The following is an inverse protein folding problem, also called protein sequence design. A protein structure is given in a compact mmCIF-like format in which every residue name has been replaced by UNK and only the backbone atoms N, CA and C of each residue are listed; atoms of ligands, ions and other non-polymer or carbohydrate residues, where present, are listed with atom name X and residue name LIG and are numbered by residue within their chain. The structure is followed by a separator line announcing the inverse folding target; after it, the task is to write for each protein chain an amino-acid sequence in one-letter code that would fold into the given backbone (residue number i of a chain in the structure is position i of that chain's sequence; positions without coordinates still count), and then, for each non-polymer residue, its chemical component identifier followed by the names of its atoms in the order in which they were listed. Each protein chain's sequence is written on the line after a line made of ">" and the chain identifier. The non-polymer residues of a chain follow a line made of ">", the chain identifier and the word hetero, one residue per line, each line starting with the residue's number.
data_IF_274887877968
#
_entry.id   IF_274887877968
#
_cell.length_a   1.000
_cell.length_b   1.000
_cell.length_c   1.000
_cell.angle_alpha   90.00
_cell.angle_beta   90.00
_cell.angle_gamma   90.00
#
_symmetry.space_group_name_H-M   'P 1'
#
loop_
_entity.id
_entity.type
_entity.pdbx_description
1 polymer ?
#
# COMPACT_ATOMS: atom_id res chain seq x y z
N UNK A 1 -38.09 27.83 -13.89
CA UNK A 1 -36.51 28.33 -14.71
C UNK A 1 -36.08 27.05 -15.09
N UNK A 2 -36.63 26.18 -16.14
CA UNK A 2 -35.84 25.11 -16.52
C UNK A 2 -35.25 25.54 -17.70
N UNK A 3 -33.84 25.08 -17.89
CA UNK A 3 -32.80 24.89 -18.93
C UNK A 3 -32.63 23.75 -19.15
N UNK A 4 -33.14 23.37 -20.44
CA UNK A 4 -32.70 21.92 -21.11
C UNK A 4 -31.28 21.87 -22.03
N UNK A 5 -30.60 21.26 -21.58
CA UNK A 5 -29.10 21.62 -22.17
C UNK A 5 -28.95 20.87 -23.30
N UNK A 6 -28.65 21.50 -24.72
CA UNK A 6 -28.50 20.42 -26.21
C UNK A 6 -27.10 20.48 -25.98
N UNK A 7 -26.86 18.67 -26.90
CA UNK A 7 -26.26 17.93 -26.98
C UNK A 7 -25.60 18.14 -28.71
N UNK A 8 -24.52 18.75 -29.20
CA UNK A 8 -23.81 18.53 -29.92
C UNK A 8 -23.35 17.64 -30.21
N UNK A 9 -23.62 16.30 -31.29
CA UNK A 9 -22.75 15.42 -31.97
C UNK A 9 -21.78 15.83 -32.77
N UNK A 10 -20.66 15.68 -32.76
CA UNK A 10 -19.22 15.97 -33.65
C UNK A 10 -19.02 14.61 -33.96
N UNK A 11 -19.49 13.93 -35.20
CA UNK A 11 -18.99 12.90 -36.32
C UNK A 11 -17.56 12.68 -36.75
N UNK A 12 -16.73 11.56 -36.15
CA UNK A 12 -15.50 11.63 -36.66
C UNK A 12 -15.29 10.89 -38.10
N UNK A 13 -14.80 11.67 -39.08
CA UNK A 13 -14.33 10.78 -40.47
C UNK A 13 -12.88 9.89 -40.19
N UNK A 14 -13.16 8.21 -40.60
CA UNK A 14 -12.04 7.57 -40.67
C UNK A 14 -10.93 7.73 -41.33
N UNK A 15 -9.41 7.65 -40.93
CA UNK A 15 -8.38 7.59 -41.79
C UNK A 15 -7.81 7.27 -42.97
N UNK A 16 -7.26 7.80 -43.89
CA UNK A 16 -6.50 7.61 -45.09
C UNK A 16 -5.12 6.28 -45.15
N UNK A 17 -5.37 5.08 -45.08
CA UNK A 17 -4.41 4.36 -45.42
C UNK A 17 -2.99 4.67 -46.58
N UNK A 18 -1.95 4.98 -45.95
CA UNK A 18 -0.69 5.11 -47.51
C UNK A 18 0.02 3.65 -46.90
N UNK A 19 -0.02 3.14 -47.97
CA UNK A 19 1.17 1.89 -48.19
C UNK A 19 2.56 2.10 -48.38
N UNK A 20 3.58 2.20 -47.69
CA UNK A 20 5.12 2.53 -47.98
C UNK A 20 5.35 0.81 -48.54
N UNK A 21 6.03 0.94 -49.59
CA UNK A 21 6.78 0.16 -50.75
C UNK A 21 8.46 0.19 -50.29
N UNK A 22 8.65 -1.16 -49.22
CA UNK A 22 10.02 -0.63 -48.75
C UNK A 22 11.12 -1.20 -49.90
N UNK A 23 12.02 -0.70 -50.31
CA UNK A 23 12.91 -1.50 -51.40
C UNK A 23 14.09 -1.60 -50.70
N UNK A 24 14.87 -3.11 -50.65
CA UNK A 24 16.06 -3.37 -49.92
C UNK A 24 17.04 -2.92 -51.03
N UNK A 25 18.19 -2.20 -50.49
CA UNK A 25 19.56 -2.44 -51.61
C UNK A 25 20.73 -2.80 -50.73
N UNK A 26 20.86 -3.95 -50.97
CA UNK A 26 21.86 -4.13 -50.56
C UNK A 26 23.66 -3.76 -50.91
N UNK A 27 24.43 -3.13 -50.37
CA UNK A 27 25.85 -2.92 -50.09
C UNK A 27 26.61 -3.72 -49.29
N UNK A 28 27.54 -4.33 -49.79
CA UNK A 28 28.12 -4.58 -48.91
C UNK A 28 30.16 -4.36 -49.82
N UNK A 29 30.39 -4.04 -48.29
CA UNK A 29 32.36 -3.79 -48.27
C UNK A 29 32.51 -3.98 -47.07
N UNK A 30 33.83 -4.86 -47.69
CA UNK A 30 34.51 -5.74 -46.40
C UNK A 30 35.57 -4.17 -46.42
N UNK A 31 35.97 -4.50 -44.96
CA UNK A 31 37.65 -4.21 -44.44
C UNK A 31 38.10 -4.76 -42.69
N UNK A 32 38.74 -5.18 -42.61
CA UNK A 32 39.47 -6.11 -42.15
C UNK A 32 40.53 -5.09 -41.40
N UNK A 33 40.21 -5.11 -40.06
CA UNK A 33 41.46 -4.53 -39.25
C UNK A 33 41.34 -5.36 -37.58
N UNK A 34 42.51 -6.22 -37.32
CA UNK A 34 42.52 -6.17 -36.24
C UNK A 34 42.39 -6.33 -34.70
N UNK A 35 42.38 -6.26 -33.88
CA UNK A 35 42.33 -7.02 -32.55
C UNK A 35 43.24 -5.93 -31.75
N UNK A 36 42.75 -5.61 -30.42
CA UNK A 36 43.02 -6.64 -29.23
C UNK A 36 42.22 -6.38 -27.91
N UNK A 37 42.53 -8.00 -27.65
CA UNK A 37 42.11 -8.89 -26.30
C UNK A 37 41.20 -7.67 -25.25
N UNK A 38 40.47 -7.92 -24.79
CA UNK A 38 40.29 -7.60 -22.85
C UNK A 38 39.11 -8.45 -22.20
N UNK A 39 39.27 -9.38 -21.13
CA UNK A 39 38.72 -10.24 -20.62
C UNK A 39 37.45 -9.80 -20.05
N UNK A 40 36.27 -9.82 -20.69
CA UNK A 40 35.06 -9.19 -20.10
C UNK A 40 33.95 -10.72 -20.85
N UNK A 41 34.29 -11.97 -21.25
CA UNK A 41 33.45 -12.39 -21.65
C UNK A 41 32.88 -13.83 -20.07
N UNK A 42 33.78 -13.49 -19.43
CA UNK A 42 33.30 -14.47 -18.57
C UNK A 42 31.92 -14.64 -17.19
N UNK A 43 31.71 -13.04 -17.19
CA UNK A 43 30.71 -12.53 -16.87
C UNK A 43 29.26 -13.21 -17.02
N UNK A 44 28.78 -13.05 -18.34
CA UNK A 44 27.77 -13.89 -19.00
C UNK A 44 26.94 -14.71 -19.53
N UNK A 45 28.08 -15.95 -18.92
CA UNK A 45 27.81 -17.23 -18.94
C UNK A 45 27.29 -17.73 -17.53
N UNK A 46 27.62 -17.12 -16.38
CA UNK A 46 26.92 -16.98 -15.05
C UNK A 46 25.38 -16.86 -15.24
N UNK A 47 25.15 -15.51 -15.26
CA UNK A 47 24.06 -15.10 -15.50
C UNK A 47 22.83 -15.52 -16.28
N UNK A 48 23.26 -16.11 -17.96
CA UNK A 48 22.02 -16.76 -18.37
C UNK A 48 22.45 -18.57 -17.77
N UNK A 49 22.76 -18.94 -16.60
CA UNK A 49 22.91 -20.21 -16.19
C UNK A 49 21.72 -20.21 -14.99
N UNK A 50 21.65 -18.80 -14.52
CA UNK A 50 20.71 -18.53 -13.39
C UNK A 50 19.25 -18.34 -14.11
N UNK A 51 19.04 -17.17 -14.85
CA UNK A 51 17.67 -17.29 -15.50
C UNK A 51 17.26 -18.76 -16.39
N UNK A 52 18.43 -19.98 -17.02
CA UNK A 52 17.73 -20.67 -17.52
C UNK A 52 16.95 -22.04 -16.16
N UNK A 53 17.60 -21.48 -15.30
CA UNK A 53 17.29 -22.97 -14.29
C UNK A 53 16.21 -22.29 -13.39
N UNK A 54 15.75 -21.21 -13.46
CA UNK A 54 14.66 -20.67 -13.35
C UNK A 54 13.66 -20.40 -13.70
N UNK A 55 13.51 -20.52 -14.99
CA UNK A 55 12.40 -21.02 -16.30
C UNK A 55 12.11 -22.57 -16.16
N UNK A 56 13.31 -23.38 -15.81
CA UNK A 56 12.97 -25.14 -15.53
C UNK A 56 12.56 -25.03 -14.30
N UNK A 57 12.78 -24.76 -13.14
CA UNK A 57 11.53 -24.99 -12.27
C UNK A 57 10.59 -24.71 -11.89
N UNK A 58 10.16 -23.20 -12.77
CA UNK A 58 8.64 -22.89 -13.08
C UNK A 58 8.21 -23.70 -13.81
N UNK A 59 8.95 -24.42 -15.16
CA UNK A 59 8.08 -25.15 -15.84
C UNK A 59 7.75 -26.46 -14.94
N UNK A 60 8.60 -26.61 -14.49
CA UNK A 60 8.51 -28.04 -13.58
C UNK A 60 6.84 -27.91 -12.80
N UNK A 61 7.00 -26.26 -12.18
CA UNK A 61 5.58 -26.23 -10.93
C UNK A 61 4.53 -25.96 -12.21
N UNK A 62 4.43 -25.50 -13.11
CA UNK A 62 3.41 -25.87 -13.80
C UNK A 62 2.60 -27.08 -14.36
N UNK A 63 3.79 -27.95 -14.94
CA UNK A 63 3.69 -29.24 -15.27
C UNK A 63 3.30 -30.41 -14.00
N UNK A 64 3.77 -30.32 -12.83
CA UNK A 64 3.26 -30.83 -11.52
C UNK A 64 2.08 -30.17 -11.32
N UNK A 65 1.52 -29.16 -11.61
CA UNK A 65 -0.19 -29.11 -11.64
C UNK A 65 -1.06 -29.14 -12.21
N UNK A 66 -0.45 -29.71 -13.31
CA UNK A 66 -1.40 -30.68 -14.43
C UNK A 66 -1.74 -31.97 -14.32
N UNK A 67 -1.23 -32.65 -13.17
CA UNK A 67 -0.91 -34.26 -13.36
C UNK A 67 -1.83 -34.78 -11.89
N UNK A 68 -2.45 -33.73 -11.42
CA UNK A 68 -3.21 -33.91 -10.35
C UNK A 68 -4.76 -34.52 -10.28
N UNK A 69 -5.40 -34.82 -11.56
CA UNK A 69 -6.39 -35.53 -11.55
C UNK A 69 -6.54 -36.56 -12.09
N UNK A 70 -5.96 -37.66 -10.75
CA UNK A 70 -6.47 -39.09 -10.81
C UNK A 70 -7.22 -39.33 -9.39
N UNK A 71 -8.50 -39.62 -9.14
CA UNK A 71 -9.26 -40.31 -8.19
C UNK A 71 -8.79 -41.77 -8.21
N UNK A 72 -8.17 -41.77 -6.91
CA UNK A 72 -8.21 -43.10 -6.48
C UNK A 72 -8.93 -43.30 -4.96
N UNK A 73 -9.95 -44.09 -5.65
CA UNK A 73 -10.92 -44.91 -4.67
C UNK A 73 -9.91 -45.98 -3.49
N UNK A 74 -10.19 -45.76 -2.11
CA UNK A 74 -9.05 -46.78 -1.25
C UNK A 74 -10.41 -47.10 -0.28
N UNK A 75 -10.58 -48.20 0.37
CA UNK A 75 -11.94 -49.06 0.63
C UNK A 75 -11.81 -48.85 2.34
N UNK A 76 -13.19 -49.07 3.21
CA UNK A 76 -13.36 -49.36 4.64
C UNK A 76 -12.31 -50.54 4.85
N UNK A 77 -11.60 -50.20 6.28
CA UNK A 77 -11.72 -51.57 6.79
C UNK A 77 -11.85 -51.08 8.75
N UNK A 78 -11.94 -51.70 9.42
CA UNK A 78 -12.94 -51.50 10.59
C UNK A 78 -12.15 -52.34 11.56
N UNK A 79 -11.56 -51.75 12.98
CA UNK A 79 -11.29 -52.28 14.08
C UNK A 79 -10.71 -50.97 14.63
N UNK A 80 -10.95 -50.68 15.89
CA UNK A 80 -11.80 -51.74 17.27
C UNK A 80 -11.29 -51.15 18.73
N UNK A 81 -12.62 -50.09 19.80
CA UNK A 81 -12.18 -50.40 21.14
C UNK A 81 -11.01 -49.40 20.98
N UNK A 82 -11.55 -48.25 22.63
CA UNK A 82 -12.36 -48.08 23.70
C UNK A 82 -12.49 -46.55 23.91
N UNK A 83 -13.51 -45.97 24.24
CA UNK A 83 -14.36 -45.24 25.20
C UNK A 83 -13.28 -44.74 26.19
N UNK A 84 -13.34 -43.21 26.52
CA UNK A 84 -14.04 -42.53 27.40
C UNK A 84 -14.96 -40.89 27.23
N UNK A 85 -15.99 -41.28 28.02
CA UNK A 85 -17.35 -40.20 27.58
C UNK A 85 -16.97 -38.56 27.13
N UNK A 86 -17.86 -38.57 26.38
CA UNK A 86 -19.47 -37.97 26.35
C UNK A 86 -19.51 -36.87 27.27
N UNK A 87 -20.21 -35.71 26.81
CA UNK A 87 -21.39 -34.99 25.80
C UNK A 87 -21.49 -34.12 25.11
N UNK A 88 -21.82 -34.29 23.76
CA UNK A 88 -23.51 -34.53 23.64
C UNK A 88 -24.13 -33.07 23.70
N UNK A 89 -25.09 -32.89 22.59
CA UNK A 89 -25.57 -32.96 21.24
C UNK A 89 -25.82 -31.96 20.74
N UNK A 90 -25.69 -31.48 19.20
CA UNK A 90 -26.38 -32.03 18.00
C UNK A 90 -27.81 -30.47 17.24
N UNK A 91 -26.94 -30.02 16.36
CA UNK A 91 -27.86 -30.07 14.81
C UNK A 91 -29.28 -31.13 14.75
N UNK A 92 -29.94 -30.36 14.08
CA UNK A 92 -30.97 -30.89 13.19
C UNK A 92 -31.45 -30.07 11.95
N UNK A 93 -31.08 -30.37 10.89
CA UNK A 93 -31.54 -30.10 9.56
C UNK A 93 -32.55 -31.60 9.20
N UNK A 94 -33.59 -31.06 8.33
CA UNK A 94 -34.20 -32.25 7.55
C UNK A 94 -35.64 -31.66 6.97
N UNK A 95 -35.83 -31.89 5.49
CA UNK A 95 -37.01 -31.30 4.57
C UNK A 95 -37.95 -31.85 4.10
N UNK A 96 -39.12 -31.10 3.93
CA UNK A 96 -40.18 -31.68 2.80
C UNK A 96 -40.87 -32.33 3.22
N UNK A 97 -42.42 -32.14 2.85
CA UNK A 97 -43.21 -32.37 1.86
C UNK A 97 -45.42 -32.33 2.48
N UNK A 98 -45.92 -31.59 1.17
CA UNK A 98 -47.11 -31.76 1.18
C UNK A 98 -48.12 -31.25 2.05
N UNK A 99 -49.05 -30.62 1.37
CA UNK A 99 -51.11 -30.31 1.58
C UNK A 99 -51.65 -31.67 2.03
N UNK A 100 -52.60 -32.21 2.10
CA UNK A 100 -53.78 -30.38 2.35
C UNK A 100 -55.05 -30.36 3.29
N UNK A 101 -56.08 -29.65 3.58
CA UNK A 101 -57.14 -29.56 3.74
C UNK A 101 -57.49 -29.34 5.64
N UNK A 102 -58.15 -28.71 5.63
CA UNK A 102 -59.36 -28.76 5.97
C UNK A 102 -59.95 -28.94 7.57
N UNK A 103 -60.40 -28.59 8.68
CA UNK A 103 -61.14 -29.03 9.60
C UNK A 103 -61.50 -28.12 11.12
N UNK A 104 -61.94 -27.19 11.37
CA UNK A 104 -63.10 -27.02 12.32
C UNK A 104 -62.32 -27.00 13.89
N UNK A 105 -62.42 -25.83 14.26
CA UNK A 105 -62.50 -25.32 15.85
C UNK A 105 -62.75 -26.71 17.36
N UNK A 106 -61.80 -26.56 17.76
CA UNK A 106 -62.59 -27.24 19.11
C UNK A 106 -61.65 -26.45 20.01
N UNK A 107 -62.42 -25.59 20.87
CA UNK A 107 -62.15 -25.10 22.16
C UNK A 107 -61.37 -26.22 23.24
N UNK A 108 -60.39 -26.25 23.79
CA UNK A 108 -59.88 -26.75 25.15
C UNK A 108 -59.54 -25.72 25.84
N UNK A 109 -59.99 -25.63 27.09
CA UNK A 109 -59.57 -24.40 28.26
C UNK A 109 -58.03 -25.41 28.44
N UNK A 110 -57.46 -24.92 28.63
CA UNK A 110 -56.07 -25.12 29.49
C UNK A 110 -55.34 -24.21 30.48
N UNK A 111 -56.32 -24.50 31.83
CA UNK A 111 -55.45 -24.53 32.87
C UNK A 111 -54.10 -23.63 33.02
N UNK A 112 -53.88 -22.14 33.94
CA UNK A 112 -52.80 -21.59 34.16
C UNK A 112 -51.91 -22.32 34.90
N UNK A 113 -51.15 -22.73 34.47
CA UNK A 113 -50.02 -23.33 36.02
C UNK A 113 -48.76 -22.20 36.01
N UNK A 114 -49.20 -21.40 36.66
CA UNK A 114 -47.84 -20.19 37.33
C UNK A 114 -46.36 -21.39 37.64
N UNK A 115 -45.26 -21.47 36.59
CA UNK A 115 -44.07 -21.60 37.19
C UNK A 115 -43.14 -20.50 36.77
N UNK A 116 -42.71 -20.02 38.11
CA UNK A 116 -41.69 -19.01 38.35
C UNK A 116 -40.17 -19.70 38.01
N UNK A 117 -39.78 -19.27 36.71
CA UNK A 117 -38.75 -19.29 36.24
C UNK A 117 -37.42 -18.00 37.17
N UNK A 118 -37.24 -18.62 37.50
CA UNK A 118 -35.55 -17.89 38.40
C UNK A 118 -34.94 -17.85 37.75
N UNK A 119 -34.71 -16.40 36.65
CA UNK A 119 -33.42 -16.16 35.83
C UNK A 119 -32.47 -15.59 36.83
N UNK A 120 -31.07 -16.61 37.03
CA UNK A 120 -29.62 -15.90 37.47
C UNK A 120 -29.83 -14.96 36.13
N UNK A 121 -29.51 -13.81 36.76
CA UNK A 121 -29.15 -12.60 35.72
C UNK A 121 -27.61 -12.70 35.87
N UNK A 122 -26.86 -13.47 35.00
CA UNK A 122 -25.42 -13.38 35.00
C UNK A 122 -24.69 -11.65 34.36
N UNK A 123 -24.26 -11.32 35.71
CA UNK A 123 -24.04 -9.81 36.18
C UNK A 123 -22.63 -9.61 35.30
N UNK A 124 -22.54 -8.79 33.68
CA UNK A 124 -21.41 -8.65 33.65
C UNK A 124 -20.12 -8.16 34.29
N UNK A 125 -19.57 -9.21 33.99
CA UNK A 125 -17.88 -8.42 35.02
C UNK A 125 -17.25 -7.03 33.64
N UNK A 126 -17.46 -6.00 34.28
CA UNK A 126 -16.77 -4.87 33.67
C UNK A 126 -15.69 -5.33 33.19
N UNK A 127 -15.38 -4.94 31.91
CA UNK A 127 -14.44 -5.05 31.20
C UNK A 127 -13.01 -3.64 31.46
N UNK A 128 -11.90 -4.05 32.57
CA UNK A 128 -11.16 -2.76 33.12
C UNK A 128 -10.64 -2.70 31.60
N UNK A 129 -11.16 -1.69 30.60
CA UNK A 129 -10.33 -0.91 29.69
C UNK A 129 -8.74 -0.39 30.35
N UNK A 130 -7.82 -0.82 30.35
CA UNK A 130 -6.78 0.12 31.06
C UNK A 130 -6.61 0.96 30.28
N UNK A 131 -6.93 2.31 30.49
CA UNK A 131 -7.02 3.97 30.42
C UNK A 131 -5.44 3.79 29.50
N UNK A 132 -5.13 3.85 28.62
CA UNK A 132 -3.31 4.00 28.10
C UNK A 132 -3.77 4.88 28.23
N UNK A 133 -2.75 5.68 29.33
CA UNK A 133 -2.28 7.60 29.10
C UNK A 133 -2.50 7.61 28.22
N UNK A 134 -3.36 9.13 27.03
CA UNK A 134 -3.26 9.41 26.28
C UNK A 134 -1.86 9.94 26.24
N UNK A 135 -1.62 9.70 24.84
CA UNK A 135 0.27 10.37 24.62
C UNK A 135 0.17 11.94 24.94
N UNK A 136 1.27 12.73 24.96
CA UNK A 136 1.45 14.15 25.49
C UNK A 136 1.31 14.38 23.80
N UNK A 137 0.85 15.16 23.55
CA UNK A 137 0.91 15.85 21.62
C UNK A 137 2.28 15.59 21.56
N UNK A 138 2.70 14.95 21.06
CA UNK A 138 4.30 14.85 20.80
C UNK A 138 4.98 15.49 19.32
N UNK A 139 5.59 16.39 19.26
CA UNK A 139 6.13 16.85 18.40
C UNK A 139 7.51 16.19 18.31
N UNK A 140 7.23 15.08 17.34
CA UNK A 140 8.03 14.40 16.80
C UNK A 140 9.84 14.75 16.46
N UNK A 141 9.88 16.36 16.26
CA UNK A 141 11.22 16.12 15.71
C UNK A 141 12.36 15.94 17.08
N UNK A 142 11.91 15.22 17.92
CA UNK A 142 12.92 14.93 18.93
C UNK A 142 13.70 13.76 18.66
N UNK A 143 13.18 13.14 17.33
CA UNK A 143 14.24 11.60 17.53
C UNK A 143 13.52 10.38 17.54
N UNK A 144 13.97 9.43 17.56
CA UNK A 144 13.37 8.34 18.00
C UNK A 144 12.60 8.19 19.30
N UNK A 145 11.70 7.32 19.32
CA UNK A 145 10.97 6.56 20.55
C UNK A 145 11.27 5.21 20.74
N UNK A 146 11.43 4.79 21.88
CA UNK A 146 12.03 3.51 22.41
C UNK A 146 11.60 3.14 23.67
N UNK A 147 10.68 1.98 23.67
CA UNK A 147 10.17 1.71 25.02
C UNK A 147 10.83 0.19 25.64
N UNK A 148 11.91 0.47 25.93
CA UNK A 148 13.01 -0.14 27.20
C UNK A 148 12.65 -1.02 27.38
N UNK A 149 11.15 -0.68 28.11
CA UNK A 149 10.24 -2.32 28.90
C UNK A 149 9.94 -3.33 28.08
N UNK A 150 9.65 -3.12 26.41
CA UNK A 150 9.56 -4.32 25.52
C UNK A 150 10.36 -5.33 25.04
N UNK A 151 9.94 -6.07 25.02
CA UNK A 151 10.83 -7.95 24.83
C UNK A 151 11.75 -7.44 23.71
N UNK A 152 12.42 -8.40 23.07
CA UNK A 152 13.27 -8.60 21.91
C UNK A 152 12.71 -7.89 20.87
N UNK A 153 13.28 -7.07 19.69
CA UNK A 153 12.96 -6.66 18.33
C UNK A 153 12.27 -8.18 17.79
N UNK A 154 11.41 -8.19 17.01
CA UNK A 154 10.98 -9.57 16.48
C UNK A 154 10.70 -9.12 15.32
N UNK A 155 10.50 -7.85 14.34
CA UNK A 155 10.81 -7.30 13.38
C UNK A 155 11.11 -6.23 12.57
N UNK A 156 11.84 -5.54 11.85
CA UNK A 156 11.52 -4.55 11.14
C UNK A 156 11.23 -3.88 10.49
N UNK A 157 9.92 -2.98 10.31
CA UNK A 157 9.06 -2.40 9.63
C UNK A 157 8.91 -1.34 8.98
N UNK A 158 8.98 -1.44 7.56
CA UNK A 158 9.26 -0.13 7.13
C UNK A 158 8.18 0.72 6.84
N UNK A 159 7.49 1.49 7.12
CA UNK A 159 6.09 2.16 6.28
C UNK A 159 6.83 3.46 5.86
N UNK A 160 5.76 4.16 4.89
CA UNK A 160 6.37 5.77 4.46
C UNK A 160 5.43 5.74 3.52
N UNK A 161 5.57 7.34 2.94
CA UNK A 161 4.53 7.95 1.53
C UNK A 161 5.25 7.47 0.57
N UNK A 162 4.13 7.85 -0.43
CA UNK A 162 4.76 7.13 -1.86
C UNK A 162 6.30 8.09 -2.03
N UNK A 163 6.72 7.36 -2.82
CA UNK A 163 7.86 8.29 -3.40
C UNK A 163 9.01 9.02 -2.46
N UNK A 164 8.98 8.32 -1.21
CA UNK A 164 9.65 8.88 -0.13
C UNK A 164 11.43 7.90 0.18
N UNK A 165 11.40 7.06 -0.83
CA UNK A 165 12.60 6.38 -0.78
C UNK A 165 12.14 4.72 -0.05
N UNK A 166 10.90 4.64 0.54
CA UNK A 166 11.03 3.43 1.19
C UNK A 166 11.52 1.95 0.27
N UNK A 167 11.39 1.67 -0.77
CA UNK A 167 12.02 0.57 -1.63
C UNK A 167 13.40 0.72 -1.59
N UNK A 168 14.38 1.93 -1.31
CA UNK A 168 15.79 1.98 -1.41
C UNK A 168 16.26 1.45 0.10
N UNK A 169 15.52 2.34 0.81
CA UNK A 169 15.59 1.34 2.61
C UNK A 169 14.98 0.75 3.02
N UNK A 170 14.39 -0.26 2.20
CA UNK A 170 14.01 -1.57 2.81
C UNK A 170 15.34 -2.33 2.19
N UNK A 171 15.40 -2.26 0.72
CA UNK A 171 16.20 -3.20 0.50
C UNK A 171 17.74 -3.40 1.12
N UNK A 172 18.04 -2.11 1.60
CA UNK A 172 19.37 -1.61 2.21
C UNK A 172 19.58 -2.46 3.59
N UNK A 173 18.15 -2.46 4.12
CA UNK A 173 17.64 -2.92 5.68
C UNK A 173 17.81 -4.17 5.64
N UNK A 174 17.33 -5.15 4.36
CA UNK A 174 17.18 -6.42 3.94
C UNK A 174 18.86 -6.91 3.71
N UNK A 175 19.30 -6.78 3.68
CA UNK A 175 21.21 -6.67 3.19
C UNK A 175 21.56 -6.40 4.25
N UNK A 176 21.29 -5.52 5.73
CA UNK A 176 21.91 -4.98 7.05
C UNK A 176 21.61 -6.31 8.04
N UNK A 177 20.14 -6.91 8.00
CA UNK A 177 20.06 -7.48 8.87
C UNK A 177 18.21 -8.55 8.61
N UNK A 178 18.06 -8.59 7.32
CA UNK A 178 17.45 -9.82 7.09
C UNK A 178 17.72 -11.62 6.69
N UNK A 179 18.88 -11.64 7.04
CA UNK A 179 19.36 -12.73 7.91
C UNK A 179 18.79 -12.97 9.20
N UNK A 180 18.48 -12.38 10.09
CA UNK A 180 18.48 -12.01 11.61
C UNK A 180 17.32 -11.61 12.09
N UNK A 181 16.57 -11.34 11.00
CA UNK A 181 15.28 -10.51 11.54
C UNK A 181 14.65 -10.10 10.84
N UNK A 182 13.18 -10.52 10.28
CA UNK A 182 12.47 -10.45 9.46
C UNK A 182 12.17 -8.57 9.44
N UNK A 183 12.80 -8.22 7.99
CA UNK A 183 12.59 -6.70 7.45
C UNK A 183 11.39 -6.49 6.64
N UNK A 184 9.93 -6.39 6.91
CA UNK A 184 8.66 -5.74 5.97
C UNK A 184 8.42 -4.53 5.82
N UNK A 185 7.72 -4.54 4.69
CA UNK A 185 7.13 -3.10 4.14
C UNK A 185 5.81 -2.95 4.47
N UNK A 186 5.30 -3.60 5.77
CA UNK A 186 4.05 -3.82 6.11
C UNK A 186 4.20 -3.82 7.73
N UNK A 187 3.21 -2.47 8.62
CA UNK A 187 3.07 -2.59 9.86
C UNK A 187 1.92 -3.84 9.98
N UNK A 188 0.50 -2.75 10.13
CA UNK A 188 -0.80 -3.04 10.60
C UNK A 188 -1.05 -3.09 8.81
N UNK A 189 -0.45 -2.27 7.99
CA UNK A 189 -1.19 -2.12 6.57
C UNK A 189 0.04 -2.31 5.57
N UNK A 190 0.27 -2.51 4.40
CA UNK A 190 1.20 -2.21 3.46
C UNK A 190 1.54 -0.68 3.45
N UNK A 191 3.38 -0.08 3.56
CA UNK A 191 3.93 0.76 3.74
C UNK A 191 3.25 2.16 3.78
N UNK A 192 2.18 2.16 2.38
CA UNK A 192 1.74 3.53 2.41
C UNK A 192 0.35 3.75 2.77
N UNK A 193 0.07 2.77 3.24
CA UNK A 193 -1.63 2.95 3.94
C UNK A 193 -1.51 3.57 5.25
N UNK A 194 -3.16 4.26 5.85
CA UNK A 194 -2.79 4.92 7.00
C UNK A 194 -2.91 3.65 7.70
N UNK A 195 -1.70 3.67 9.07
CA UNK A 195 -1.85 2.59 10.05
C UNK A 195 -2.99 2.78 10.75
N UNK A 196 -3.49 1.75 10.77
CA UNK A 196 -4.61 1.02 12.61
C UNK A 196 -4.14 0.23 13.59
N UNK A 197 -4.52 0.68 14.50
CA UNK A 197 -4.42 -0.05 16.18
C UNK A 197 -4.99 -1.24 15.58
N UNK A 198 -4.09 -2.11 15.27
CA UNK A 198 -4.87 -4.02 15.00
C UNK A 198 -4.50 -4.78 15.70
N UNK A 199 -5.51 -5.63 16.94
CA UNK A 199 -4.64 -6.02 17.94
C UNK A 199 -4.53 -7.35 17.86
N UNK A 200 -4.45 -7.98 16.41
CA UNK A 200 -3.98 -9.02 15.56
C UNK A 200 -2.99 -9.04 15.22
N UNK A 201 -2.28 -8.26 14.85
CA UNK A 201 -0.82 -7.91 14.34
C UNK A 201 0.09 -8.38 15.80
N UNK A 202 0.48 -9.47 15.06
CA UNK A 202 1.29 -10.33 16.25
C UNK A 202 3.01 -9.97 16.70
N UNK A 203 3.05 -8.63 15.57
CA UNK A 203 4.54 -8.17 16.64
C UNK A 203 4.64 -7.76 17.67
N UNK A 204 4.74 -8.04 18.97
CA UNK A 204 4.74 -7.57 20.06
C UNK A 204 5.56 -6.59 20.49
N UNK A 205 6.46 -6.52 19.72
CA UNK A 205 8.50 -5.59 19.78
C UNK A 205 8.72 -5.23 18.66
N UNK A 206 7.57 -4.76 17.43
CA UNK A 206 8.41 -4.22 16.10
C UNK A 206 9.16 -3.30 15.99
N UNK A 207 10.00 -2.83 15.42
CA UNK A 207 11.16 -1.88 15.28
C UNK A 207 9.94 -0.97 14.09
N UNK A 208 9.63 0.08 13.97
CA UNK A 208 9.11 1.04 12.91
C UNK A 208 9.70 1.75 12.59
N UNK A 209 9.90 2.01 10.97
CA UNK A 209 10.56 2.84 10.38
C UNK A 209 9.47 3.88 9.98
N UNK A 210 9.55 4.93 9.47
CA UNK A 210 8.84 6.33 9.15
C UNK A 210 9.59 7.17 7.72
N UNK A 211 9.49 6.31 6.70
CA UNK A 211 9.94 7.55 5.66
C UNK A 211 9.46 8.67 5.28
N UNK A 212 9.84 9.78 5.66
CA UNK A 212 9.25 10.80 4.88
C UNK A 212 10.37 11.37 3.62
N UNK A 213 9.72 12.61 2.84
CA UNK A 213 10.83 13.13 1.80
C UNK A 213 9.52 14.71 2.31
N UNK A 214 11.04 15.38 1.62
CA UNK A 214 10.21 16.94 1.37
C UNK A 214 8.94 17.26 0.50
N UNK A 215 8.74 17.71 1.05
CA UNK A 215 6.66 17.75 0.88
C UNK A 215 6.75 18.58 -0.71
N UNK A 216 7.72 19.68 -1.49
CA UNK A 216 7.96 19.88 -2.59
C UNK A 216 7.99 18.63 -3.52
N UNK A 217 9.92 18.07 -3.29
CA UNK A 217 9.56 16.69 -4.17
C UNK A 217 8.94 15.45 -3.81
N UNK A 218 8.50 15.43 -2.89
CA UNK A 218 7.26 14.36 -2.87
C UNK A 218 5.96 15.04 -3.69
N UNK A 219 5.42 15.78 -3.75
CA UNK A 219 4.23 16.80 -4.97
C UNK A 219 4.67 16.42 -5.92
N UNK A 220 6.07 16.66 -6.57
CA UNK A 220 6.10 16.75 -8.00
C UNK A 220 6.12 15.54 -8.06
N UNK A 221 6.94 14.36 -7.25
CA UNK A 221 7.42 12.98 -7.66
C UNK A 221 5.62 12.09 -7.73
N UNK A 222 4.90 12.72 -6.99
CA UNK A 222 3.18 12.34 -6.78
C UNK A 222 2.81 12.58 -8.21
N UNK A 223 3.14 14.01 -8.46
CA UNK A 223 2.86 14.63 -9.93
C UNK A 223 2.89 14.10 -11.34
N UNK A 224 4.50 13.83 -10.99
CA UNK A 224 5.05 12.58 -12.15
C UNK A 224 4.75 11.71 -12.54
N UNK A 225 4.30 10.71 -11.48
CA UNK A 225 4.15 9.32 -11.42
C UNK A 225 2.89 9.03 -10.14
N UNK A 226 1.42 9.38 -10.29
CA UNK A 226 0.45 9.25 -9.17
C UNK A 226 0.36 7.87 -9.13
N UNK A 227 0.88 6.89 -8.15
CA UNK A 227 0.70 5.85 -8.14
C UNK A 227 -0.71 5.73 -7.22
N UNK A 228 -1.38 4.77 -7.60
CA UNK A 228 -2.86 4.02 -7.42
C UNK A 228 -3.90 5.57 -7.20
N UNK A 229 -3.59 6.05 -8.38
CA UNK A 229 -4.33 7.67 -8.25
C UNK A 229 -4.55 8.15 -10.03
N UNK A 230 -4.94 7.18 -10.90
CA UNK A 230 -5.38 7.58 -11.72
C UNK A 230 -6.05 8.43 -12.53
N UNK A 231 -7.16 9.36 -11.81
CA UNK A 231 -7.43 10.20 -12.52
C UNK A 231 -6.86 11.36 -11.77
N UNK A 232 -5.22 11.46 -11.52
CA UNK A 232 -4.56 12.31 -11.54
C UNK A 232 -3.51 12.29 -12.62
N UNK A 233 -3.50 11.36 -13.37
CA UNK A 233 -2.15 11.11 -14.38
C UNK A 233 -2.15 12.40 -15.09
N UNK A 234 -1.43 12.76 -15.73
CA UNK A 234 -0.69 14.11 -16.63
C UNK A 234 -1.30 15.14 -16.34
N UNK A 235 -1.66 15.24 -14.78
CA UNK A 235 -2.22 16.86 -14.30
C UNK A 235 -1.04 17.77 -14.39
N UNK A 236 -1.12 18.59 -15.03
CA UNK A 236 -0.23 19.88 -14.52
C UNK A 236 -0.46 20.23 -13.35
N UNK A 237 0.51 20.96 -12.34
CA UNK A 237 0.62 21.38 -10.97
C UNK A 237 -0.34 22.05 -10.23
N UNK A 238 -0.47 22.82 -10.85
CA UNK A 238 -2.08 23.47 -10.26
C UNK A 238 -3.40 22.54 -9.99
N UNK A 239 -3.21 21.89 -11.31
CA UNK A 239 -4.76 21.50 -10.90
C UNK A 239 -4.88 19.67 -10.49
N UNK A 240 -2.83 19.57 -10.28
CA UNK A 240 -2.94 18.51 -9.26
C UNK A 240 -2.95 18.89 -8.01
N UNK A 241 -2.59 19.71 -7.66
CA UNK A 241 -2.75 19.94 -6.13
C UNK A 241 -4.12 21.02 -5.47
N UNK A 242 -4.60 21.33 -6.46
CA UNK A 242 -6.32 21.40 -6.01
C UNK A 242 -7.28 20.39 -7.01
N UNK A 243 -7.00 19.56 -7.11
CA UNK A 243 -7.94 18.33 -7.57
C UNK A 243 -8.27 17.64 -6.59
N UNK A 244 -9.91 17.51 -6.18
CA UNK A 244 -10.35 16.46 -5.32
C UNK A 244 -9.20 15.24 -5.08
N UNK A 245 -8.62 14.12 -4.04
CA UNK A 245 -8.18 12.96 -3.96
C UNK A 245 -9.29 12.15 -4.17
N UNK A 246 -9.68 12.07 -5.47
CA UNK A 246 -10.73 10.54 -5.20
C UNK A 246 -10.90 9.95 -7.00
N UNK A 247 -11.19 8.94 -6.87
CA UNK A 247 -11.61 7.96 -7.72
C UNK A 247 -13.05 7.79 -7.92
N UNK A 248 -13.35 7.18 -9.01
CA UNK A 248 -14.72 6.50 -9.33
C UNK A 248 -14.71 5.23 -8.55
N UNK A 249 -15.87 5.44 -8.06
CA UNK A 249 -16.89 3.46 -7.78
C UNK A 249 -17.10 3.18 -8.75
N UNK A 250 -16.85 1.60 -9.67
CA UNK A 250 -17.36 1.55 -10.49
C UNK A 250 -18.73 0.34 -9.95
N UNK A 251 -18.66 -0.80 -10.76
CA UNK A 251 -19.62 -1.79 -10.98
C UNK A 251 -19.77 -2.38 -9.37
N UNK A 252 -18.71 -3.39 -9.38
CA UNK A 252 -18.19 -3.67 -8.10
C UNK A 252 -18.84 -3.69 -6.87
N UNK A 253 -18.38 -1.97 -6.39
CA UNK A 253 -18.40 -1.44 -5.31
C UNK A 253 -20.01 -1.16 -5.74
N UNK A 254 -20.83 -0.88 -6.18
CA UNK A 254 -22.51 -1.08 -6.77
C UNK A 254 -23.17 -1.87 -5.86
N UNK A 255 -22.41 -3.19 -6.59
CA UNK A 255 -23.18 -4.22 -6.41
C UNK A 255 -23.16 -4.71 -4.63
N UNK A 256 -21.35 -4.40 -4.40
CA UNK A 256 -21.84 -4.68 -2.91
C UNK A 256 -22.91 -4.06 -1.67
N UNK A 257 -23.29 -2.56 -2.11
CA UNK A 257 -23.91 -1.73 -1.59
C UNK A 257 -25.29 -1.72 -2.29
N UNK A 258 -25.86 -2.34 -2.91
CA UNK A 258 -26.91 -3.35 -3.19
C UNK A 258 -27.53 -4.07 -2.69
N UNK A 259 -26.42 -5.65 -2.49
CA UNK A 259 -26.29 -6.53 -1.56
C UNK A 259 -26.68 -5.85 -0.28
N UNK A 260 -25.72 -5.48 0.34
CA UNK A 260 -25.58 -4.75 1.50
C UNK A 260 -27.31 -4.32 2.20
N UNK A 261 -27.25 -3.47 1.45
CA UNK A 261 -28.80 -2.44 1.42
C UNK A 261 -29.96 -3.49 1.48
N UNK A 262 -29.77 -5.06 0.36
CA UNK A 262 -31.13 -5.73 0.35
C UNK A 262 -30.81 -6.80 1.38
N UNK A 263 -30.02 -7.21 2.32
CA UNK A 263 -30.10 -7.93 3.34
C UNK A 263 -29.99 -7.56 4.50
N UNK A 264 -30.16 -6.24 4.37
CA UNK A 264 -30.34 -5.43 5.76
C UNK A 264 -28.44 -5.67 6.55
N UNK A 265 -27.79 -5.46 5.78
CA UNK A 265 -26.45 -5.44 6.73
C UNK A 265 -25.41 -4.46 6.57
N UNK A 266 -24.55 -3.93 7.44
CA UNK A 266 -23.83 -3.17 7.26
C UNK A 266 -22.36 -3.47 6.78
N UNK A 267 -22.40 -2.84 5.34
CA UNK A 267 -21.78 -2.67 4.76
C UNK A 267 -20.01 -3.13 4.71
N UNK A 268 -19.63 -2.57 5.52
CA UNK A 268 -18.46 -2.94 6.68
C UNK A 268 -17.80 -4.47 6.67
N UNK A 269 -18.77 -5.09 6.54
CA UNK A 269 -18.69 -6.40 6.79
C UNK A 269 -17.97 -7.21 6.16
N UNK A 270 -17.96 -6.88 4.47
CA UNK A 270 -17.88 -6.78 3.50
C UNK A 270 -16.15 -7.34 2.91
N UNK A 271 -15.27 -6.27 3.70
CA UNK A 271 -13.88 -6.10 3.46
C UNK A 271 -13.56 -5.22 2.49
N UNK A 272 -12.61 -4.83 2.77
CA UNK A 272 -11.61 -3.72 1.50
C UNK A 272 -10.60 -4.35 1.33
N UNK A 273 -9.90 -3.38 0.12
CA UNK A 273 -8.87 -3.50 -0.39
C UNK A 273 -7.73 -2.90 1.05
N UNK A 274 -6.72 -4.00 0.73
CA UNK A 274 -6.11 -3.49 2.38
C UNK A 274 -6.90 -3.39 3.48
N UNK A 275 -7.19 -4.07 3.67
CA UNK A 275 -7.93 -4.47 5.16
C UNK A 275 -8.47 -2.71 5.83
N UNK A 276 -8.94 -2.26 4.96
CA UNK A 276 -10.21 -0.80 4.70
C UNK A 276 -11.54 -1.38 4.86
N UNK A 277 -12.34 -0.52 5.69
CA UNK A 277 -13.84 -0.12 5.47
C UNK A 277 -13.58 0.11 4.15
N UNK A 278 -15.23 -0.07 3.94
CA UNK A 278 -15.69 0.36 2.70
C UNK A 278 -15.81 1.74 2.43
N UNK A 279 -16.04 2.88 3.62
CA UNK A 279 -15.99 3.96 3.44
C UNK A 279 -14.35 4.55 3.82
N UNK A 280 -13.52 3.87 3.89
CA UNK A 280 -11.95 4.57 4.21
C UNK A 280 -11.56 4.45 2.84
N UNK A 281 -11.97 3.95 1.72
CA UNK A 281 -11.25 3.55 0.07
C UNK A 281 -11.87 4.04 -0.59
N UNK A 282 -11.67 4.35 -1.85
CA UNK A 282 -12.11 3.82 -3.19
C UNK A 282 -11.52 3.48 -4.89
N UNK A 283 -11.77 2.20 -5.16
CA UNK A 283 -12.59 2.02 -4.83
C UNK A 283 -12.39 0.80 -3.36
N UNK A 284 -13.26 -0.07 -3.44
CA UNK A 284 -13.45 -0.96 -2.20
C UNK A 284 -13.23 -2.29 -2.86
N UNK A 285 -13.76 -2.82 -4.46
CA UNK A 285 -13.26 -4.36 -5.09
C UNK A 285 -12.28 -4.00 -5.68
N UNK A 286 -11.72 -5.32 -5.73
CA UNK A 286 -10.59 -5.50 -6.74
C UNK A 286 -10.78 -5.60 -7.62
N UNK A 287 -12.07 -5.74 -8.57
CA UNK A 287 -12.52 -5.56 -9.89
C UNK A 287 -13.11 -4.03 -10.48
N UNK A 288 -13.19 -3.23 -9.30
CA UNK A 288 -12.83 -1.88 -10.05
C UNK A 288 -11.52 -1.52 -10.18
N UNK A 289 -10.54 -1.59 -9.07
CA UNK A 289 -9.41 -1.21 -8.87
C UNK A 289 -8.47 -1.90 -10.25
N UNK A 290 -8.69 -1.01 -11.18
CA UNK A 290 -7.80 -2.31 -12.57
C UNK A 290 -6.92 -1.17 -12.74
N UNK A 291 -5.84 -2.03 -13.44
CA UNK A 291 -4.19 -1.79 -13.32
C UNK A 291 -3.98 -0.96 -14.73
N UNK A 292 -3.59 -0.01 -14.76
CA UNK A 292 -2.87 0.62 -16.26
C UNK A 292 -1.68 0.80 -16.32
N UNK A 293 -0.77 0.11 -17.99
CA UNK A 293 0.60 0.12 -18.06
C UNK A 293 1.64 1.40 -17.14
N UNK A 294 2.91 0.73 -16.37
CA UNK A 294 3.23 1.36 -15.51
C UNK A 294 2.95 1.86 -14.62
N UNK A 295 1.33 2.01 -13.84
CA UNK A 295 0.78 2.35 -12.76
C UNK A 295 -0.01 1.13 -11.96
N UNK A 296 0.33 1.28 -10.59
CA UNK A 296 -0.32 0.22 -9.58
C UNK A 296 -1.78 0.22 -9.79
N UNK A 297 -3.12 -0.71 -9.35
CA UNK A 297 -4.00 -0.66 -9.78
C UNK A 297 -4.86 0.30 -8.13
N UNK A 298 -6.16 0.91 -9.11
CA UNK A 298 -5.76 2.63 -8.52
C UNK A 298 -6.70 2.48 -7.08
N UNK A 299 -6.50 3.10 -5.87
CA UNK A 299 -6.64 2.70 -4.69
C UNK A 299 -6.83 4.29 -3.92
N UNK A 300 -7.52 5.00 -3.83
CA UNK A 300 -8.24 6.13 -2.86
C UNK A 300 -8.14 6.29 -1.11
N UNK A 301 -7.21 6.85 -0.43
CA UNK A 301 -7.73 6.71 0.77
C UNK A 301 -9.07 7.78 1.14
N UNK A 302 -9.83 7.87 2.12
CA UNK A 302 -10.45 9.04 2.35
C UNK A 302 -9.92 9.48 3.59
N UNK A 303 -10.71 10.20 3.88
CA UNK A 303 -10.43 11.37 5.08
C UNK A 303 -10.56 10.36 6.60
N UNK A 304 -9.59 9.97 6.95
CA UNK A 304 -9.80 9.14 8.42
C UNK A 304 -10.42 10.19 9.53
N UNK A 305 -11.46 10.81 9.35
CA UNK A 305 -12.21 11.65 10.48
C UNK A 305 -13.48 10.94 10.64
N UNK A 306 -14.18 10.06 10.05
CA UNK A 306 -15.45 9.10 10.26
C UNK A 306 -16.18 10.41 9.38
N UNK A 307 -15.80 11.14 8.20
CA UNK A 307 -16.72 11.69 7.17
C UNK A 307 -17.10 10.82 5.94
N UNK A 308 -15.92 9.60 5.62
CA UNK A 308 -16.12 8.81 4.57
C UNK A 308 -15.87 10.12 2.96
N UNK A 309 -15.44 11.10 3.55
CA UNK A 309 -15.32 12.30 2.08
C UNK A 309 -13.79 12.09 1.70
N UNK A 310 -14.27 12.56 0.84
CA UNK A 310 -12.51 12.57 -0.46
C UNK A 310 -11.68 13.46 0.78
N UNK A 311 -10.38 13.61 0.16
CA UNK A 311 -9.65 15.00 0.74
C UNK A 311 -9.47 15.87 -0.67
N UNK A 312 -9.72 17.44 0.16
CA UNK A 312 -10.12 18.36 -0.90
C UNK A 312 -8.69 18.49 -2.17
N UNK A 313 -7.55 17.96 -1.69
CA UNK A 313 -6.47 17.76 -2.43
C UNK A 313 -5.58 16.41 -2.03
N UNK A 314 -4.06 16.72 -2.47
CA UNK A 314 -3.24 15.79 -2.36
C UNK A 314 -2.35 16.15 -0.98
N UNK A 315 -2.23 17.48 -0.98
CA UNK A 315 -1.29 17.88 0.66
C UNK A 315 -2.36 18.08 1.26
N UNK A 316 -3.67 17.96 1.07
CA UNK A 316 -4.61 17.43 2.46
C UNK A 316 -4.27 16.28 3.14
N UNK A 317 -4.93 15.40 2.12
CA UNK A 317 -3.98 13.79 2.37
C UNK A 317 -2.99 13.46 3.00
N UNK A 318 -1.74 14.20 2.36
CA UNK A 318 -0.28 14.10 3.06
C UNK A 318 -0.01 14.11 4.58
N UNK A 319 -1.33 16.19 4.97
CA UNK A 319 -1.11 16.46 6.25
C UNK A 319 -1.45 15.26 7.21
N UNK A 320 -2.51 14.21 6.58
CA UNK A 320 -3.25 13.19 7.67
C UNK A 320 -2.70 12.27 7.39
N UNK A 321 -1.47 12.22 6.54
CA UNK A 321 -0.83 10.71 6.58
C UNK A 321 0.32 10.81 7.01
N UNK A 322 0.52 12.49 7.79
CA UNK A 322 1.59 12.21 8.67
C UNK A 322 1.20 12.34 9.95
N UNK A 323 0.27 12.79 10.20
CA UNK A 323 -0.11 12.82 12.05
C UNK A 323 -0.80 11.33 12.12
N UNK A 324 -0.83 10.15 11.12
CA UNK A 324 -1.19 9.21 11.24
C UNK A 324 -0.29 8.61 11.33
N UNK A 325 0.90 8.42 10.89
CA UNK A 325 2.34 7.77 10.91
C UNK A 325 3.00 8.90 12.53
N UNK A 326 2.94 9.58 13.27
CA UNK A 326 3.01 10.09 13.75
C UNK A 326 2.49 9.35 14.98
N UNK A 327 1.20 8.86 15.19
CA UNK A 327 0.40 8.18 15.79
C UNK A 327 1.38 6.69 16.36
N UNK A 328 1.64 5.95 15.06
CA UNK A 328 2.60 5.09 15.11
C UNK A 328 3.03 4.67 16.57
N UNK A 329 3.86 5.05 17.14
CA UNK A 329 4.29 4.79 18.46
C UNK A 329 3.41 4.62 19.43
N UNK A 330 2.13 4.42 19.38
CA UNK A 330 1.45 4.71 19.89
C UNK A 330 0.09 2.99 20.00
N UNK A 331 0.54 2.76 19.00
CA UNK A 331 -0.02 1.68 18.72
C UNK A 331 0.26 0.10 18.99
N UNK A 332 -0.24 -0.70 19.49
CA UNK A 332 -0.20 -2.30 20.26
C UNK A 332 1.40 -2.63 19.16
N UNK A 333 2.25 -3.25 19.78
CA UNK A 333 2.84 -3.85 18.99
C UNK A 333 4.89 -3.11 18.91
N UNK A 334 4.57 -2.11 19.01
CA UNK A 334 5.61 -1.14 18.75
C UNK A 334 6.43 -0.95 19.87
N UNK A 335 7.75 -1.43 19.70
CA UNK A 335 9.08 -1.25 20.77
C UNK A 335 9.86 0.42 20.38
N UNK A 336 9.79 0.27 18.83
CA UNK A 336 10.58 1.84 18.69
C UNK A 336 9.76 2.15 17.54
N UNK A 337 10.24 3.66 17.27
CA UNK A 337 9.45 4.10 16.20
C UNK A 337 10.91 5.36 15.74
N UNK A 338 10.75 5.07 14.30
CA UNK A 338 12.17 5.73 13.65
C UNK A 338 11.45 6.88 13.20
N UNK A 339 11.28 8.09 12.87
CA UNK A 339 11.18 8.83 11.87
C UNK A 339 12.12 9.36 11.07
N UNK A 340 12.05 9.03 9.54
CA UNK A 340 13.38 9.73 9.13
C UNK A 340 13.07 10.16 7.53
N UNK A 341 14.13 11.35 7.87
CA UNK A 341 13.49 12.27 6.37
C UNK A 341 15.12 11.50 5.09
N UNK A 342 13.91 11.63 3.80
CA UNK A 342 15.23 10.88 2.91
C UNK A 342 16.41 11.66 2.54
N UNK A 343 16.44 12.66 2.66
CA UNK A 343 17.09 13.95 2.28
C UNK A 343 18.61 13.97 3.38
N UNK A 344 17.52 13.26 5.01
CA UNK A 344 18.52 13.37 5.71
C UNK A 344 19.59 12.06 5.61
N UNK A 345 18.73 11.07 5.29
CA UNK A 345 19.67 9.76 5.49
C UNK A 345 20.95 9.84 3.68
N UNK A 346 20.14 10.09 2.74
CA UNK A 346 20.90 10.62 1.52
C UNK A 346 22.01 11.94 1.22
N UNK A 347 22.16 12.54 2.39
CA UNK A 347 22.75 13.36 2.59
C UNK A 347 24.17 12.59 3.85
N UNK A 348 23.29 12.00 4.70
CA UNK A 348 24.88 11.97 5.72
C UNK A 348 24.79 10.28 5.41
N UNK A 349 24.43 9.85 4.82
CA UNK A 349 24.62 8.14 4.67
C UNK A 349 23.74 7.30 5.88
N UNK A 350 23.60 6.19 5.72
CA UNK A 350 22.72 5.15 6.80
C UNK A 350 23.86 4.94 8.33
N UNK A 351 25.23 5.46 7.82
CA UNK A 351 26.14 4.68 9.43
C UNK A 351 25.54 5.32 10.97
N UNK A 352 25.33 6.30 11.13
CA UNK A 352 24.31 6.32 12.46
C UNK A 352 23.29 6.22 12.36
N UNK A 353 22.17 5.93 11.24
CA UNK A 353 21.11 5.52 11.26
C UNK A 353 20.72 3.82 11.38
N UNK A 354 21.77 3.29 10.81
CA UNK A 354 21.99 1.29 10.90
C UNK A 354 22.86 1.65 12.63
N UNK A 355 23.57 1.78 13.12
CA UNK A 355 23.88 2.18 14.47
C UNK A 355 23.13 1.95 15.37
N UNK A 356 22.01 3.24 15.47
CA UNK A 356 20.80 2.79 16.38
C UNK A 356 19.87 2.01 15.97
N UNK A 357 19.58 1.16 15.25
CA UNK A 357 19.11 -0.08 14.88
C UNK A 357 19.73 -1.26 15.13
N UNK A 358 20.93 -1.53 15.23
CA UNK A 358 21.64 -2.44 16.10
C UNK A 358 21.80 -2.48 17.90
N UNK A 359 21.83 -0.94 18.27
CA UNK A 359 21.44 -0.61 19.75
C UNK A 359 20.23 -1.04 20.21
N UNK A 360 19.08 -0.94 19.49
CA UNK A 360 17.46 -0.85 19.82
C UNK A 360 17.04 -2.52 19.28
N UNK A 361 17.59 -3.17 18.60
CA UNK A 361 17.42 -4.49 17.85
C UNK A 361 18.22 -5.67 19.13
N UNK A 362 19.13 -4.98 19.07
CA UNK A 362 20.27 -5.93 20.04
C UNK A 362 21.30 -7.07 18.62
N UNK A 363 20.92 -6.69 17.78
CA UNK A 363 21.33 -7.22 16.32
C UNK A 363 22.86 -6.34 15.76
N UNK A 364 23.92 -7.34 15.11
CA UNK A 364 25.10 -6.26 14.23
C UNK A 364 24.43 -6.46 12.81
N UNK A 365 24.79 -5.26 12.31
CA UNK A 365 24.79 -5.18 10.98
C UNK A 365 25.60 -5.73 10.05
N UNK A 366 25.39 -6.60 8.88
CA UNK A 366 25.94 -7.81 8.08
C UNK A 366 26.38 -7.15 6.71
N UNK A 367 25.99 -5.34 6.86
CA UNK A 367 25.89 -5.16 5.57
C UNK A 367 27.49 -3.61 5.89
N UNK A 368 27.77 -2.95 4.67
CA UNK A 368 28.29 -1.76 4.87
C UNK A 368 27.39 -0.67 5.01
N UNK A 369 27.47 0.66 5.76
CA UNK A 369 26.90 1.36 5.73
C UNK A 369 26.86 2.15 4.66
N UNK A 370 25.75 2.84 3.60
CA UNK A 370 25.65 3.93 2.72
C UNK A 370 26.39 4.93 2.90
N UNK A 371 27.79 5.41 2.18
CA UNK A 371 27.68 6.94 2.41
C UNK A 371 26.87 8.03 1.77
N UNK A 372 26.82 8.85 2.56
CA UNK A 372 26.23 10.07 2.29
C UNK A 372 26.70 10.72 1.15
N UNK A 373 26.04 11.54 0.56
CA UNK A 373 26.36 12.49 -0.71
C UNK A 373 26.72 13.97 -0.25
N UNK A 374 26.63 14.15 0.64
CA UNK A 374 26.87 15.50 1.70
C UNK A 374 26.42 16.71 0.86
N UNK A 375 25.05 16.40 -0.08
CA UNK A 375 23.96 17.31 -0.61
C UNK A 375 22.50 17.03 -0.60
N UNK A 376 21.77 17.93 -0.22
CA UNK A 376 20.71 17.75 -0.56
C UNK A 376 20.11 18.03 -2.28
N UNK A 377 19.81 17.37 -2.87
CA UNK A 377 19.40 17.63 -4.07
C UNK A 377 18.09 17.57 -4.39
N UNK A 378 17.21 18.57 -4.44
CA UNK A 378 16.43 18.69 -4.52
C UNK A 378 15.67 19.00 -6.00
N UNK A 379 13.98 19.00 -6.29
CA UNK A 379 13.35 18.90 -7.75
C UNK A 379 13.48 20.01 -7.96
N UNK A 380 13.55 20.58 -9.49
CA UNK A 380 13.53 21.63 -9.90
C UNK A 380 11.63 22.03 -10.15
N UNK A 381 11.00 23.21 -9.42
CA UNK A 381 9.69 23.25 -9.41
C UNK A 381 9.90 24.95 -9.65
N UNK A 382 8.55 25.13 -10.40
CA UNK A 382 8.46 26.62 -10.76
C UNK A 382 8.20 27.39 -9.52
N UNK A 383 8.51 28.95 -9.54
CA UNK A 383 8.17 29.54 -8.22
C UNK A 383 6.88 29.43 -7.62
N UNK A 384 5.88 29.44 -8.12
CA UNK A 384 4.25 30.12 -8.27
C UNK A 384 3.99 28.59 -7.76
N UNK A 385 4.48 27.47 -7.55
CA UNK A 385 4.16 26.57 -6.88
C UNK A 385 5.01 26.15 -5.63
N UNK A 386 5.61 27.11 -5.71
CA UNK A 386 6.65 27.14 -4.41
C UNK A 386 6.02 27.84 -3.46
N UNK A 387 5.47 29.47 -3.73
CA UNK A 387 4.29 29.98 -3.47
C UNK A 387 3.63 29.39 -2.83
N UNK A 388 2.66 28.20 -3.63
CA UNK A 388 1.53 28.31 -3.13
C UNK A 388 1.26 26.88 -2.44
N UNK A 389 2.33 26.25 -2.56
CA UNK A 389 2.43 25.13 -1.33
C UNK A 389 2.93 25.77 -0.15
N UNK A 390 3.28 26.83 0.25
CA UNK A 390 4.37 28.06 0.93
C UNK A 390 2.69 28.86 1.43
N UNK A 391 2.13 28.71 1.20
CA UNK A 391 0.41 29.57 1.54
C UNK A 391 -0.88 28.38 1.82
N UNK A 392 -0.59 27.52 0.93
CA UNK A 392 -2.01 26.68 1.50
C UNK A 392 -1.42 24.85 2.05
N UNK A 393 -0.48 24.47 2.07
CA UNK A 393 0.01 23.09 2.81
C UNK A 393 0.10 23.71 3.83
N UNK A 394 -0.53 22.76 4.52
CA UNK A 394 -0.68 22.80 6.27
C UNK A 394 0.93 22.55 7.14
N UNK A 395 1.67 23.16 6.91
CA UNK A 395 2.81 23.48 7.78
C UNK A 395 3.10 22.85 9.10
N UNK A 396 2.02 23.26 9.94
CA UNK A 396 2.17 22.29 11.51
C UNK A 396 2.60 20.55 11.31
N UNK A 397 1.24 20.16 10.53
CA UNK A 397 1.82 18.85 10.08
C UNK A 397 3.21 18.21 9.51
N UNK A 398 3.95 19.36 8.35
CA UNK A 398 5.03 19.16 8.14
C UNK A 398 6.25 19.66 9.43
N UNK A 399 6.19 20.41 10.19
CA UNK A 399 6.66 20.26 11.27
C UNK A 399 6.77 19.51 12.08
N UNK A 400 6.14 18.28 12.29
CA UNK A 400 6.16 17.71 13.40
C UNK A 400 7.35 16.16 12.55
N UNK A 401 7.85 16.27 11.23
CA UNK A 401 8.66 15.63 10.83
C UNK A 401 9.80 16.34 10.34
N UNK A 402 9.72 17.63 10.85
CA UNK A 402 10.87 18.79 10.77
C UNK A 402 11.24 19.12 9.28
N UNK A 403 10.28 19.63 8.17
CA UNK A 403 10.23 20.10 7.21
C UNK A 403 10.06 21.46 7.30
N UNK A 404 9.90 22.73 6.81
CA UNK A 404 10.01 23.77 6.68
C UNK A 404 9.69 24.69 5.24
N UNK A 405 9.01 25.77 5.37
CA UNK A 405 9.04 26.70 4.19
C UNK A 405 10.09 26.70 3.47
N UNK A 406 10.10 26.45 2.29
CA UNK A 406 11.42 26.68 1.47
C UNK A 406 11.04 28.16 0.43
N UNK A 407 11.96 28.96 0.45
CA UNK A 407 12.00 30.28 -0.28
C UNK A 407 11.79 30.05 -1.52
N UNK A 408 11.63 30.74 -2.53
CA UNK A 408 10.96 30.27 -4.10
C UNK A 408 12.28 30.77 -4.49
N UNK A 409 13.05 29.57 -5.04
CA UNK A 409 14.42 29.46 -6.10
C UNK A 409 13.59 30.80 -7.48
N UNK A 410 14.96 31.75 -7.36
CA UNK A 410 14.58 32.77 -8.14
C UNK A 410 14.59 31.51 -9.80
N UNK A 411 13.96 31.66 -10.83
CA UNK A 411 13.63 31.12 -11.82
C UNK A 411 14.80 31.56 -12.94
N UNK A 412 15.62 31.10 -12.85
CA UNK A 412 16.43 30.83 -13.97
C UNK A 412 15.99 30.36 -15.18
N UNK A 413 15.46 31.12 -15.88
CA UNK A 413 15.10 30.60 -17.38
C UNK A 413 16.37 29.67 -17.65
N UNK A 414 16.06 28.10 -18.09
CA UNK A 414 16.76 27.49 -18.17
C UNK A 414 17.36 28.42 -20.00
N UNK A 415 18.31 28.92 -20.36
CA UNK A 415 19.47 28.50 -20.82
C UNK A 415 18.86 27.92 -21.94
N UNK A 416 18.38 28.25 -23.20
CA UNK A 416 17.56 27.13 -24.19
C UNK A 416 18.69 25.85 -24.05
N UNK A 417 17.92 25.07 -23.70
CA UNK A 417 18.71 23.92 -23.67
C UNK A 417 19.27 23.40 -25.36
N UNK A 418 20.50 22.81 -25.26
CA UNK A 418 20.59 22.13 -26.45
C UNK A 418 19.81 20.96 -26.99
N UNK A 419 19.24 20.79 -28.48
CA UNK A 419 18.93 19.65 -28.67
C UNK A 419 19.36 18.22 -27.82
N UNK A 420 20.55 18.38 -27.78
CA UNK A 420 21.62 17.49 -27.03
C UNK A 420 21.30 17.35 -26.07
N UNK A 421 21.53 18.35 -25.21
CA UNK A 421 21.02 18.27 -23.28
C UNK A 421 19.54 17.86 -23.46
N UNK A 422 18.58 18.46 -24.28
CA UNK A 422 17.38 18.06 -23.87
C UNK A 422 16.82 16.57 -24.14
N UNK A 423 18.05 16.06 -25.21
CA UNK A 423 17.54 14.57 -25.50
C UNK A 423 18.20 13.78 -23.82
N UNK A 424 19.07 14.42 -23.44
CA UNK A 424 20.00 13.35 -22.10
C UNK A 424 19.10 13.92 -21.11
N UNK A 425 18.13 15.27 -20.82
CA UNK A 425 17.70 14.93 -19.50
C UNK A 425 16.12 13.97 -20.25
N UNK A 426 15.90 13.67 -21.14
CA UNK A 426 14.61 12.95 -21.30
C UNK A 426 15.09 11.22 -21.33
N UNK A 427 15.99 11.05 -21.71
CA UNK A 427 16.65 9.77 -22.05
C UNK A 427 16.67 9.31 -20.36
N UNK A 428 17.36 10.57 -19.26
CA UNK A 428 17.46 10.18 -17.91
C UNK A 428 16.09 10.26 -17.45
N UNK A 429 15.06 10.80 -17.55
CA UNK A 429 13.75 10.63 -17.13
C UNK A 429 13.06 9.44 -17.48
N UNK A 430 13.53 8.71 -18.50
CA UNK A 430 12.69 7.30 -18.94
C UNK A 430 13.35 6.14 -18.14
N UNK A 431 14.90 6.50 -17.83
CA UNK A 431 15.70 5.39 -17.17
C UNK A 431 15.60 5.51 -15.34
N UNK A 432 15.14 6.42 -15.29
CA UNK A 432 14.81 6.74 -13.79
C UNK A 432 13.23 6.64 -13.32
N UNK A 433 12.47 6.54 -14.09
CA UNK A 433 11.42 5.71 -13.99
C UNK A 433 11.20 4.36 -14.11
N UNK A 434 12.57 3.93 -14.40
CA UNK A 434 12.99 2.52 -14.11
C UNK A 434 13.23 1.42 -12.67
N UNK A 435 13.75 2.52 -12.10
CA UNK A 435 14.54 2.52 -10.80
C UNK A 435 13.62 2.67 -9.58
N UNK A 436 12.81 3.90 -9.54
CA UNK A 436 12.20 3.78 -8.44
C UNK A 436 10.61 3.06 -7.89
#
# INVERSE_FOLDING_TARGET
>A
MLFTYDHKHHSFNPCTTKNLTMRRSYSASSMTSQLPSSERCLVFKKLNLIAFTSTLVYAGYLLGCLDNDRVVRTPYLTRGGREYGSNVLRRASSASADEPTGGKQRIFEHTVVNREATTRKAVPTPLVIDERPRPPKAVYAKGPVIYKQKGPATSINLIGERHSGTNWITAHLVDCFGDQIPVENSFTRFKHWFQIDDPSVRNESAVVIAMFRDPYDWVEAMREQPHHAHGHIGMEWKDFVTNAWVGPRGPGDQIKIEKASAEGYHIDLWGCLAGYKFDEVIPCSSEDSITIDGYSNYMYELKNDESHRAYGSIIELRSDKIRNFMQVPTLQGVKAFFPERYEGLNMRGTGHFIKKLEEVTGLKATCEPLVGTGVVKHKSVQPAFIEWMNKYHDWDAENLIGYGKRDPIPYVRPTQLTPEQERLENSTRQSNAQYL
#
